data_IF_060374636723
#
_entry.id   IF_060374636723
#
_cell.length_a   1.000
_cell.length_b   1.000
_cell.length_c   1.000
_cell.angle_alpha   90.00
_cell.angle_beta   90.00
_cell.angle_gamma   90.00
#
_symmetry.space_group_name_H-M   'P 1'
#
loop_
_entity.id
_entity.type
_entity.pdbx_description
1 polymer ?
#
# COMPACT_ATOMS: atom_id res chain seq x y z
N UNK A 1 0.59 -6.77 16.69
CA UNK A 1 0.67 -6.69 15.10
C UNK A 1 1.88 -7.99 14.83
N UNK A 2 1.40 -9.34 14.25
CA UNK A 2 1.77 -10.64 13.66
C UNK A 2 2.12 -9.86 11.97
N UNK A 3 3.52 -10.87 11.45
CA UNK A 3 3.60 -11.17 10.15
C UNK A 3 2.30 -11.84 9.59
N UNK A 4 2.01 -11.23 8.08
CA UNK A 4 0.91 -11.94 7.84
C UNK A 4 -0.65 -10.64 8.26
N UNK A 5 -0.59 -9.51 8.78
CA UNK A 5 -1.60 -8.83 9.24
C UNK A 5 -1.75 -8.12 7.75
N UNK A 6 -3.05 -7.72 7.63
CA UNK A 6 -3.44 -6.57 6.57
C UNK A 6 -4.05 -5.35 7.38
N UNK A 7 -3.25 -4.23 6.59
CA UNK A 7 -3.49 -2.92 6.97
C UNK A 7 -3.52 -1.92 5.80
N UNK A 8 -4.04 -0.55 5.94
CA UNK A 8 -4.35 0.60 5.12
C UNK A 8 -4.67 1.52 5.98
N UNK A 9 -4.33 2.52 5.35
CA UNK A 9 -4.47 3.56 5.78
C UNK A 9 -6.00 4.73 5.18
N UNK A 10 -6.47 5.30 5.77
CA UNK A 10 -7.14 6.79 5.47
C UNK A 10 -6.64 7.92 6.23
N UNK A 11 -6.71 8.62 4.87
CA UNK A 11 -6.59 10.46 5.52
C UNK A 11 -7.71 11.21 5.44
N UNK A 12 -7.96 11.96 6.30
CA UNK A 12 -8.62 12.99 6.78
C UNK A 12 -8.00 14.61 6.16
N UNK A 13 -8.75 14.73 5.62
CA UNK A 13 -8.44 16.10 5.35
C UNK A 13 -9.31 17.21 4.49
N UNK A 14 -9.04 18.29 3.57
CA UNK A 14 -9.63 18.90 2.96
C UNK A 14 -9.39 18.36 1.33
N UNK A 15 -10.65 18.08 0.74
CA UNK A 15 -10.71 17.74 -0.54
C UNK A 15 -11.37 18.82 -1.97
N UNK A 16 -9.99 19.62 -1.78
CA UNK A 16 -10.07 21.03 -3.02
C UNK A 16 -9.25 21.04 -3.60
N UNK A 17 -9.55 20.29 -4.71
CA UNK A 17 -8.37 19.46 -6.20
C UNK A 17 -8.15 20.86 -6.35
N UNK A 18 -8.95 22.26 -7.05
CA UNK A 18 -7.87 23.21 -7.37
C UNK A 18 -6.89 23.85 -6.70
N UNK A 19 -6.98 23.32 -5.42
CA UNK A 19 -5.63 24.04 -4.66
C UNK A 19 -5.08 22.71 -4.55
N UNK A 20 -5.17 21.46 -4.78
CA UNK A 20 -3.98 20.47 -4.59
C UNK A 20 -4.59 19.29 -3.89
N UNK A 21 -5.36 19.99 -2.72
CA UNK A 21 -6.19 18.95 -1.68
C UNK A 21 -6.62 17.82 -2.13
N UNK A 22 -6.40 16.39 -1.86
CA UNK A 22 -6.97 15.42 -2.84
C UNK A 22 -7.35 14.52 -1.34
N UNK A 23 -7.38 14.98 -0.41
CA UNK A 23 -7.74 13.91 1.06
C UNK A 23 -8.92 13.19 0.94
N UNK A 24 -8.78 12.12 0.79
CA UNK A 24 -10.53 10.91 0.66
C UNK A 24 -10.00 10.07 1.78
N UNK A 25 -11.23 10.12 2.72
CA UNK A 25 -10.95 8.95 4.16
C UNK A 25 -11.54 7.46 3.19
N UNK A 26 -12.33 7.60 2.18
CA UNK A 26 -13.07 6.24 1.86
C UNK A 26 -12.21 5.80 1.15
N UNK A 27 -10.77 6.21 0.61
CA UNK A 27 -9.98 5.37 0.05
C UNK A 27 -9.02 4.63 1.21
N UNK A 28 -8.70 3.89 0.84
CA UNK A 28 -7.79 2.58 1.49
C UNK A 28 -6.55 3.35 0.56
N UNK A 29 -5.62 3.65 1.20
CA UNK A 29 -4.54 4.21 0.63
C UNK A 29 -3.38 2.86 1.47
N UNK A 30 -2.19 2.42 0.39
CA UNK A 30 -1.59 1.74 0.70
C UNK A 30 -0.05 2.19 1.48
N UNK A 31 0.71 1.82 2.10
CA UNK A 31 1.16 1.96 3.01
C UNK A 31 2.70 2.54 1.20
N UNK A 32 3.11 3.86 1.63
CA UNK A 32 4.32 3.80 0.70
C UNK A 32 5.53 3.07 0.99
N UNK A 33 6.06 2.52 2.21
CA UNK A 33 6.90 1.70 2.66
C UNK A 33 6.88 0.21 2.88
N UNK A 34 5.39 0.07 2.32
CA UNK A 34 4.87 -1.22 2.13
C UNK A 34 5.79 -2.50 2.03
N UNK A 35 6.48 -3.54 2.26
CA UNK A 35 7.08 -4.20 1.92
C UNK A 35 6.82 -5.98 1.20
N UNK A 36 5.10 -5.74 1.30
CA UNK A 36 4.33 -6.58 0.43
C UNK A 36 3.25 -6.13 0.41
N UNK A 37 2.62 -6.58 -0.74
CA UNK A 37 0.82 -6.30 -0.87
C UNK A 37 -0.12 -7.55 -1.28
N UNK A 38 -0.96 -7.67 -0.99
CA UNK A 38 -2.05 -8.61 -1.18
C UNK A 38 -3.32 -7.94 -1.95
N UNK A 39 -3.92 -8.97 -2.64
CA UNK A 39 -5.24 -8.54 -3.38
C UNK A 39 -4.51 -8.38 -4.95
N UNK A 40 -5.66 -7.47 -5.58
CA UNK A 40 -5.17 -6.82 -7.27
C UNK A 40 -6.03 -5.60 -6.82
N UNK A 41 -6.47 -4.96 -8.03
CA UNK A 41 -7.00 -3.93 -8.67
C UNK A 41 -8.25 -4.45 -9.69
N UNK A 42 -9.47 -3.99 -9.37
CA UNK A 42 -10.47 -4.87 -10.64
C UNK A 42 -11.33 -3.71 -11.46
N UNK A 43 -10.59 -2.27 -11.25
CA UNK A 43 -10.49 -1.12 -11.85
C UNK A 43 -12.40 -0.25 -11.07
N UNK A 44 -12.74 -1.16 -9.97
CA UNK A 44 -14.28 -0.75 -9.65
C UNK A 44 -14.40 0.98 -9.79
N UNK A 45 -15.46 1.80 -10.36
CA UNK A 45 -15.68 3.08 -10.06
C UNK A 45 -15.27 3.81 -8.45
N UNK A 46 -14.92 2.66 -7.23
CA UNK A 46 -14.78 3.50 -5.98
C UNK A 46 -13.11 3.60 -5.70
N UNK A 47 -12.23 2.82 -7.10
CA UNK A 47 -11.03 3.63 -6.83
C UNK A 47 -11.03 5.50 -7.36
N UNK A 48 -11.66 5.54 -7.97
CA UNK A 48 -11.53 7.22 -8.02
C UNK A 48 -12.92 8.14 -8.10
N UNK A 49 -13.93 7.41 -7.81
CA UNK A 49 -15.28 8.11 -7.15
C UNK A 49 -15.21 8.79 -5.83
N UNK A 50 -14.50 10.08 -5.46
CA UNK A 50 -14.90 10.36 -4.02
C UNK A 50 -15.71 9.86 -3.14
N UNK A 51 -15.42 10.13 -2.18
CA UNK A 51 -16.57 9.39 -1.11
C UNK A 51 -17.20 7.71 -1.08
N UNK A 52 -16.68 7.16 -2.24
CA UNK A 52 -17.14 5.39 -2.28
C UNK A 52 -15.68 5.00 -1.49
N UNK A 53 -16.29 3.83 -1.49
CA UNK A 53 -14.87 3.06 0.04
C UNK A 53 -14.51 1.89 -1.26
N UNK A 54 -13.07 2.32 -1.19
CA UNK A 54 -12.41 1.18 -2.17
C UNK A 54 -12.10 -0.07 -1.53
N UNK A 55 -12.60 -0.23 -0.10
CA UNK A 55 -12.25 -1.71 0.36
C UNK A 55 -12.05 -2.75 -0.52
N UNK A 56 -12.12 -3.53 -1.19
CA UNK A 56 -12.37 -4.60 -1.60
C UNK A 56 -12.02 -4.85 -2.90
N UNK A 57 -11.90 -3.45 -3.35
CA UNK A 57 -11.41 -3.24 -4.65
C UNK A 57 -10.49 -2.91 -5.32
N UNK A 58 -9.66 -2.77 -3.99
CA UNK A 58 -7.96 -2.42 -3.74
C UNK A 58 -7.07 -3.32 -3.27
N UNK A 59 -5.78 -3.33 -3.32
CA UNK A 59 -5.02 -4.32 -2.82
C UNK A 59 -4.74 -3.51 -1.21
N UNK A 60 -4.66 -4.15 -0.56
CA UNK A 60 -4.04 -4.31 1.32
C UNK A 60 -2.34 -4.57 1.75
N UNK A 61 -1.90 -3.45 2.26
CA UNK A 61 -0.68 -3.67 2.72
C UNK A 61 -0.36 -5.13 3.29
N UNK A 62 0.59 -6.18 3.48
CA UNK A 62 0.81 -6.69 4.63
C UNK A 62 2.05 -6.18 5.33
N UNK A 63 2.05 -7.14 6.58
CA UNK A 63 3.47 -7.13 7.67
C UNK A 63 4.32 -8.35 7.00
N UNK A 64 5.13 -7.79 6.40
CA UNK A 64 5.95 -8.92 6.56
C UNK A 64 7.01 -9.60 7.98
N UNK A 65 7.57 -10.45 8.43
CA UNK A 65 8.80 -10.86 8.98
C UNK A 65 10.07 -10.57 7.47
N UNK A 66 10.61 -9.62 7.88
CA UNK A 66 12.27 -9.78 7.47
C UNK A 66 13.23 -10.59 7.50
N UNK A 67 12.80 -11.57 8.33
CA UNK A 67 14.23 -12.33 8.74
C UNK A 67 13.79 -13.67 6.95
N UNK A 68 15.33 -13.71 6.79
CA UNK A 68 15.79 -14.78 5.81
C UNK A 68 16.88 -15.35 6.04
N UNK A 69 17.42 -16.65 5.42
CA UNK A 69 18.44 -16.79 5.89
C UNK A 69 19.20 -17.05 4.63
N UNK A 70 20.33 -16.06 4.27
CA UNK A 70 21.13 -15.57 3.32
C UNK A 70 21.99 -16.68 2.91
N UNK A 71 22.90 -17.24 4.08
CA UNK A 71 23.41 -18.72 3.96
C UNK A 71 24.78 -17.84 3.72
N UNK A 72 25.56 -18.50 2.87
CA UNK A 72 26.34 -18.42 2.14
C UNK A 72 26.70 -17.04 1.28
N UNK A 73 25.22 -16.49 1.05
CA UNK A 73 25.51 -15.38 -0.01
C UNK A 73 26.42 -14.36 -0.06
N UNK A 74 27.09 -13.60 -1.02
CA UNK A 74 28.34 -12.73 -0.66
C UNK A 74 27.86 -11.91 -2.24
N UNK A 75 27.87 -10.74 -2.10
CA UNK A 75 27.76 -9.80 -2.61
C UNK A 75 29.11 -9.95 -4.06
N UNK A 76 28.79 -10.15 -5.53
CA UNK A 76 29.55 -10.61 -6.42
C UNK A 76 30.98 -9.91 -6.97
N UNK A 77 31.78 -8.67 -5.45
CA UNK A 77 33.23 -8.06 -5.53
C UNK A 77 33.72 -8.50 -7.43
N UNK A 78 32.55 -7.94 -8.76
CA UNK A 78 33.36 -7.90 -10.09
C UNK A 78 33.70 -6.68 -10.10
N UNK A 79 35.13 -6.17 -10.34
CA UNK A 79 35.76 -4.63 -10.85
C UNK A 79 35.01 -4.44 -12.25
N UNK A 80 34.49 -3.11 -11.98
CA UNK A 80 33.80 -2.58 -13.34
C UNK A 80 34.65 -2.33 -14.80
#
# INVERSE_FOLDING_TARGET
MQPGQRYGYRVYGPFEPEHGHRCDPSKLLLDPYGKAFDGDFDGHESLHTFGLDSLGHTMTTVVINPFFDWASDRGPKRPY
#
